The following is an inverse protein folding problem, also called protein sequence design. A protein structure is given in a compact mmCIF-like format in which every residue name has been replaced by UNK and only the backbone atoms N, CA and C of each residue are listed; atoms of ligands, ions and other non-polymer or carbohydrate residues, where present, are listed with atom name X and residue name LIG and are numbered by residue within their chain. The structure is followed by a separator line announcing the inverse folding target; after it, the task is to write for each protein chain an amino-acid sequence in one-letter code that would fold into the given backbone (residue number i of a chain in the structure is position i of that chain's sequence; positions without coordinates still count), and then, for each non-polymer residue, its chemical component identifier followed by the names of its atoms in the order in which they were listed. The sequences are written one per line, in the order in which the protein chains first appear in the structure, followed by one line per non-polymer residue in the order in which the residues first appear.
data_IF_768194582901
#
_entry.id   IF_768194582901
#
_cell.length_a   1.000
_cell.length_b   1.000
_cell.length_c   1.000
_cell.angle_alpha   90.00
_cell.angle_beta   90.00
_cell.angle_gamma   90.00
#
_symmetry.space_group_name_H-M   'P 1'
#
loop_
_entity.id
_entity.type
_entity.pdbx_description
1 polymer ?
#
# COMPACT_ATOMS: atom_id res chain seq x y z
N UNK A 1 5.24 18.08 14.22
CA UNK A 1 5.82 17.30 13.09
C UNK A 1 6.88 18.21 12.29
N UNK A 2 6.35 19.08 11.73
CA UNK A 2 7.04 20.45 11.18
C UNK A 2 7.89 20.83 11.93
N UNK A 3 8.18 21.10 13.23
CA UNK A 3 9.38 21.85 13.84
C UNK A 3 9.96 20.88 14.19
N UNK A 4 9.80 19.81 13.81
CA UNK A 4 10.96 18.09 13.92
C UNK A 4 11.79 18.50 12.90
N UNK A 5 11.01 18.66 11.55
CA UNK A 5 11.62 18.67 10.30
C UNK A 5 11.16 20.10 9.22
N UNK A 6 11.70 21.09 9.69
CA UNK A 6 11.24 22.21 8.31
C UNK A 6 10.63 21.99 7.24
N UNK A 7 11.86 20.82 6.67
CA UNK A 7 11.49 20.21 5.28
C UNK A 7 10.58 19.83 5.04
N UNK A 8 9.67 19.16 6.08
CA UNK A 8 8.66 17.96 5.85
C UNK A 8 7.49 18.34 5.38
N UNK A 9 7.35 17.83 4.26
CA UNK A 9 5.96 18.00 3.00
C UNK A 9 4.81 17.07 3.24
N UNK A 10 3.38 17.60 3.86
CA UNK A 10 3.03 17.20 4.04
C UNK A 10 1.33 17.24 3.46
N UNK A 11 0.71 16.13 2.94
CA UNK A 11 -0.34 16.06 1.86
C UNK A 11 -1.16 15.97 2.61
N UNK A 12 -2.67 16.34 2.29
CA UNK A 12 -3.91 15.94 2.59
C UNK A 12 -4.44 14.63 1.41
N UNK A 13 -4.55 13.83 1.86
CA UNK A 13 -5.20 12.72 0.52
C UNK A 13 -6.86 12.91 0.89
N UNK A 14 -7.59 12.81 -0.39
CA UNK A 14 -8.51 12.91 -0.69
C UNK A 14 -9.33 11.82 -1.44
N UNK A 15 -10.35 11.29 -0.68
CA UNK A 15 -10.82 9.88 -1.63
C UNK A 15 -10.46 8.36 -1.01
N UNK A 16 -9.96 7.15 -1.93
CA UNK A 16 -9.60 5.57 -1.20
C UNK A 16 -10.70 5.12 -1.55
N UNK A 17 -10.28 3.92 -0.78
CA UNK A 17 -11.56 2.66 -1.31
C UNK A 17 -12.11 2.91 -1.27
N UNK A 18 -13.75 3.25 -0.05
CA UNK A 18 -14.92 3.64 0.21
C UNK A 18 -15.23 4.91 -0.05
N UNK A 19 -13.98 5.76 0.03
CA UNK A 19 -14.83 7.33 -0.16
C UNK A 19 -14.67 8.07 -1.76
N UNK A 20 -14.18 7.35 -2.47
CA UNK A 20 -14.02 7.83 -3.66
C UNK A 20 -14.58 8.03 -4.76
N UNK A 21 -15.86 7.60 -4.26
CA UNK A 21 -17.21 6.80 -5.48
C UNK A 21 -17.49 8.68 -5.61
N UNK A 22 -17.47 9.88 -5.41
CA UNK A 22 -17.95 11.48 -5.75
C UNK A 22 -17.13 11.69 -6.95
N UNK A 23 -15.75 11.29 -6.68
CA UNK A 23 -15.12 11.91 -7.97
C UNK A 23 -15.46 11.63 -9.34
N UNK A 24 -16.73 10.82 -9.63
CA UNK A 24 -17.30 10.19 -10.78
C UNK A 24 -18.07 11.74 -11.49
N UNK A 25 -19.11 12.65 -10.49
CA UNK A 25 -19.82 13.25 -10.16
C UNK A 25 -18.69 14.60 -10.36
N UNK A 26 -17.92 14.81 -9.72
CA UNK A 26 -17.29 15.82 -9.02
C UNK A 26 -15.94 16.65 -10.15
N UNK A 27 -15.65 15.39 -11.17
CA UNK A 27 -15.00 15.69 -12.38
C UNK A 27 -15.97 16.50 -13.54
N UNK A 28 -17.04 15.34 -13.47
CA UNK A 28 -17.54 15.80 -14.74
C UNK A 28 -18.52 17.40 -14.24
N UNK A 29 -19.02 17.92 -13.67
CA UNK A 29 -19.67 18.86 -12.81
C UNK A 29 -18.71 20.29 -13.08
N UNK A 30 -18.47 21.03 -13.72
CA UNK A 30 -17.75 22.26 -13.53
C UNK A 30 -18.12 23.23 -12.58
N UNK A 31 -19.69 23.21 -11.76
CA UNK A 31 -20.16 23.76 -10.67
C UNK A 31 -19.29 22.72 -9.58
N UNK A 32 -19.46 21.70 -9.31
CA UNK A 32 -18.73 20.83 -8.53
C UNK A 32 -16.96 20.87 -8.77
N UNK A 33 -16.65 20.97 -9.67
CA UNK A 33 -14.83 21.23 -9.39
C UNK A 33 -14.79 22.31 -9.32
N UNK A 34 -15.65 23.34 -9.17
CA UNK A 34 -15.36 24.19 -8.63
C UNK A 34 -15.48 25.01 -7.45
N UNK A 35 -16.28 23.92 -6.62
CA UNK A 35 -16.67 23.86 -5.78
C UNK A 35 -15.81 23.00 -4.79
N UNK A 36 -14.99 21.67 -5.20
CA UNK A 36 -13.83 21.25 -4.73
C UNK A 36 -12.44 21.82 -4.54
N UNK A 37 -12.15 22.48 -5.60
CA UNK A 37 -11.42 23.35 -5.77
C UNK A 37 -11.43 24.59 -4.78
N UNK A 38 -12.23 25.36 -4.30
CA UNK A 38 -13.19 26.35 -3.73
C UNK A 38 -12.57 25.57 -1.75
N UNK A 39 -13.18 24.35 -1.60
CA UNK A 39 -12.78 23.41 -0.37
C UNK A 39 -11.24 23.32 0.05
N UNK A 40 -10.63 23.29 -1.38
CA UNK A 40 -9.02 22.74 -1.29
C UNK A 40 -8.68 24.54 -0.50
N UNK A 41 -8.75 25.11 -1.34
CA UNK A 41 -8.24 26.93 -0.78
C UNK A 41 -8.91 27.19 0.96
N UNK A 42 -10.17 26.83 1.21
CA UNK A 42 -10.49 27.54 2.61
C UNK A 42 -9.83 25.95 3.30
N UNK A 43 -9.18 24.75 3.16
CA UNK A 43 -8.66 23.83 3.90
C UNK A 43 -7.01 24.52 3.85
N UNK A 44 -6.75 24.16 3.36
CA UNK A 44 -5.06 25.42 2.61
C UNK A 44 -4.72 26.58 3.82
N UNK A 45 -5.75 27.38 3.58
CA UNK A 45 -6.16 28.53 4.44
C UNK A 45 -5.76 28.53 6.24
N UNK A 46 -6.77 27.21 6.16
CA UNK A 46 -6.98 27.22 7.77
C UNK A 46 -6.04 26.33 8.43
N UNK A 47 -5.28 25.56 7.59
CA UNK A 47 -3.88 24.49 8.13
C UNK A 47 -2.75 24.59 7.39
N UNK A 48 -2.21 25.82 7.37
CA UNK A 48 -0.77 26.13 6.97
C UNK A 48 0.07 24.84 6.95
N UNK A 49 0.05 24.24 7.75
CA UNK A 49 0.77 22.71 7.63
C UNK A 49 0.42 22.03 6.05
N UNK A 50 -0.73 22.09 5.51
CA UNK A 50 -0.32 21.56 4.30
C UNK A 50 0.64 22.16 3.15
N UNK A 51 0.81 21.49 2.19
CA UNK A 51 2.11 21.80 1.05
C UNK A 51 1.34 21.17 -0.08
N UNK A 52 0.77 19.59 0.31
CA UNK A 52 0.37 19.39 -1.06
C UNK A 52 -1.07 18.80 -1.00
N UNK A 53 -1.19 18.16 -2.17
CA UNK A 53 -2.42 17.27 -1.98
C UNK A 53 -2.36 15.73 -3.03
N UNK A 54 -2.86 14.75 -2.70
CA UNK A 54 -3.30 13.93 -3.15
C UNK A 54 -4.33 13.34 -3.51
N UNK A 55 -4.72 12.92 -4.58
CA UNK A 55 -6.33 12.35 -5.29
C UNK A 55 -6.27 10.81 -5.21
N UNK A 56 -6.94 10.50 -4.24
CA UNK A 56 -7.07 8.94 -4.33
C UNK A 56 -8.36 8.46 -4.72
N UNK A 57 -8.71 8.64 -6.53
CA UNK A 57 -9.23 7.94 -6.63
C UNK A 57 -9.91 6.50 -7.72
N UNK A 58 -10.11 5.62 -6.95
CA UNK A 58 -10.29 4.21 -6.93
C UNK A 58 -11.63 3.50 -7.85
N UNK A 59 -11.76 3.71 -9.07
CA UNK A 59 -10.38 3.88 -9.95
C UNK A 59 -10.93 4.65 -11.08
N UNK A 60 -10.60 5.86 -11.87
CA UNK A 60 -11.03 6.58 -13.07
C UNK A 60 -10.69 5.42 -14.10
N UNK A 61 -11.97 5.11 -14.90
CA UNK A 61 -12.27 4.21 -16.12
C UNK A 61 -11.86 2.69 -15.86
N UNK A 62 -12.37 2.47 -14.14
CA UNK A 62 -12.42 1.04 -14.04
C UNK A 62 -13.09 1.10 -12.52
N UNK A 63 -13.21 -0.41 -12.84
CA UNK A 63 -14.24 -0.76 -11.04
C UNK A 63 -13.42 -0.78 -10.00
N UNK A 64 -13.86 -0.10 -9.00
CA UNK A 64 -13.41 0.00 -7.82
C UNK A 64 -14.60 -0.80 -6.48
N UNK A 65 -14.47 -0.01 -5.36
CA UNK A 65 -15.73 -0.32 -4.32
C UNK A 65 -17.43 -0.34 -4.85
N UNK A 66 -17.56 -0.58 -5.89
CA UNK A 66 -18.92 -0.30 -6.37
C UNK A 66 -19.13 0.91 -7.27
N UNK A 67 -18.03 2.25 -6.88
CA UNK A 67 -18.12 3.39 -7.35
C UNK A 67 -18.52 3.52 -9.28
N UNK A 68 -19.34 4.25 -9.49
CA UNK A 68 -19.65 4.37 -10.95
C UNK A 68 -18.36 4.61 -11.92
N UNK A 69 -18.07 4.15 -12.90
CA UNK A 69 -17.55 4.53 -13.48
C UNK A 69 -17.28 4.69 -15.00
N UNK A 70 -16.66 5.48 -16.21
CA UNK A 70 -16.91 5.60 -17.62
C UNK A 70 -15.33 5.52 -18.14
N UNK A 71 -15.17 5.04 -19.43
CA UNK A 71 -13.70 4.77 -20.03
C UNK A 71 -13.50 6.10 -20.69
N UNK A 72 -14.24 7.32 -20.19
CA UNK A 72 -13.94 8.96 -20.05
C UNK A 72 -13.71 9.40 -19.04
N UNK A 73 -13.58 8.90 -17.94
CA UNK A 73 -12.78 9.45 -17.27
C UNK A 73 -12.22 9.99 -16.49
N UNK A 74 -10.49 10.01 -17.34
CA UNK A 74 -9.74 10.23 -17.83
C UNK A 74 -10.03 11.76 -18.28
N UNK A 75 -10.84 12.08 -18.87
CA UNK A 75 -11.13 13.28 -19.90
C UNK A 75 -11.42 14.27 -18.95
N UNK A 76 -12.38 14.39 -17.92
CA UNK A 76 -12.93 14.78 -17.20
C UNK A 76 -11.58 14.68 -15.73
N UNK A 77 -11.15 13.67 -14.95
CA UNK A 77 -10.12 14.10 -14.18
C UNK A 77 -9.12 15.06 -14.71
N UNK A 78 -8.44 14.80 -15.81
CA UNK A 78 -7.42 15.70 -16.39
C UNK A 78 -8.20 17.16 -16.65
N UNK A 79 -9.56 17.66 -16.29
CA UNK A 79 -9.98 19.08 -16.32
C UNK A 79 -9.52 19.59 -14.60
N UNK A 80 -10.00 18.56 -13.75
CA UNK A 80 -10.19 18.76 -12.12
C UNK A 80 -8.51 19.33 -11.91
N UNK A 81 -7.74 18.27 -12.77
CA UNK A 81 -6.34 18.18 -12.10
C UNK A 81 -5.42 19.90 -13.10
N UNK A 82 -6.10 20.20 -14.21
CA UNK A 82 -5.61 21.56 -15.30
C UNK A 82 -6.52 22.57 -14.04
N UNK A 83 -7.64 22.48 -14.05
CA UNK A 83 -8.04 23.82 -13.22
C UNK A 83 -7.62 23.62 -11.65
N UNK A 84 -7.34 22.46 -11.41
CA UNK A 84 -6.69 22.42 -9.65
C UNK A 84 -5.33 23.58 -10.01
N UNK A 85 -4.26 22.77 -10.60
CA UNK A 85 -3.28 23.60 -11.35
C UNK A 85 -3.32 25.10 -11.36
N UNK A 86 -4.19 25.61 -11.97
CA UNK A 86 -4.07 27.16 -12.52
C UNK A 86 -4.97 27.88 -11.31
N UNK A 87 -5.42 26.98 -10.56
CA UNK A 87 -6.50 27.85 -9.65
C UNK A 87 -5.41 28.44 -8.08
N UNK A 88 -4.09 28.43 -8.88
CA UNK A 88 -3.05 29.36 -7.69
C UNK A 88 -3.81 29.10 -6.41
N UNK A 89 -3.27 27.86 -5.58
CA UNK A 89 -3.87 27.88 -4.05
C UNK A 89 -2.48 27.94 -3.35
N UNK A 90 -2.14 29.49 -2.18
CA UNK A 90 -1.30 29.74 -1.71
C UNK A 90 -1.02 28.07 -0.97
N UNK A 91 0.33 27.95 -0.99
CA UNK A 91 1.13 27.18 -0.30
C UNK A 91 0.80 25.46 -1.02
N UNK A 92 -0.07 25.36 -2.00
CA UNK A 92 0.08 24.29 -2.99
C UNK A 92 1.24 24.23 -3.79
N UNK A 93 2.36 23.24 -3.40
CA UNK A 93 3.35 23.15 -3.86
C UNK A 93 3.39 21.56 -5.17
N UNK A 94 2.75 20.58 -4.58
CA UNK A 94 2.25 19.93 -5.65
C UNK A 94 0.85 19.05 -5.50
N UNK A 95 0.77 18.37 -6.38
CA UNK A 95 -0.50 17.06 -6.62
C UNK A 95 -0.50 16.09 -7.03
N UNK A 96 -0.22 15.11 -6.39
CA UNK A 96 0.08 13.54 -6.35
C UNK A 96 -1.30 12.58 -6.57
N UNK A 97 -1.31 11.69 -7.20
CA UNK A 97 -2.36 10.93 -7.55
C UNK A 97 -2.10 9.52 -6.87
N UNK A 98 -2.97 8.39 -6.07
CA UNK A 98 -2.94 7.09 -5.76
C UNK A 98 -3.31 6.24 -7.56
N UNK A 99 -2.61 5.29 -8.27
CA UNK A 99 -3.10 4.60 -8.87
C UNK A 99 -2.65 3.07 -8.73
N UNK A 100 -3.21 2.48 -9.10
CA UNK A 100 -3.43 1.04 -9.37
C UNK A 100 -2.14 0.38 -10.03
N UNK A 101 -1.59 -0.33 -9.14
CA UNK A 101 -0.47 -1.34 -9.93
C UNK A 101 -1.21 -2.47 -10.98
N UNK A 102 -1.94 -2.85 -11.04
CA UNK A 102 -2.43 -3.36 -12.54
C UNK A 102 -2.47 -2.47 -13.66
N UNK A 103 -1.67 -2.65 -14.74
CA UNK A 103 -1.83 -2.12 -16.13
C UNK A 103 -2.80 -1.43 -16.40
N UNK A 104 -4.02 -2.60 -16.61
CA UNK A 104 -5.09 -2.01 -17.44
C UNK A 104 -5.67 -1.15 -16.59
N UNK A 105 -5.50 -0.86 -15.47
CA UNK A 105 -6.07 0.32 -14.94
C UNK A 105 -5.18 1.42 -14.89
N UNK A 106 -4.05 1.30 -14.98
CA UNK A 106 -2.90 2.63 -15.28
C UNK A 106 -3.11 3.05 -16.86
N UNK A 107 -3.76 2.01 -17.89
CA UNK A 107 -3.96 2.43 -19.02
C UNK A 107 -5.10 3.26 -19.17
N UNK A 108 -6.47 2.59 -18.26
CA UNK A 108 -7.76 3.37 -18.28
C UNK A 108 -7.47 5.00 -17.37
N UNK A 109 -6.74 5.00 -16.55
CA UNK A 109 -6.34 5.99 -16.23
C UNK A 109 -5.78 6.88 -16.76
N UNK A 110 -5.32 7.24 -17.99
CA UNK A 110 -4.45 7.62 -18.95
C UNK A 110 -3.38 8.42 -18.28
N UNK A 111 -2.73 8.24 -17.28
CA UNK A 111 -1.14 8.50 -16.03
C UNK A 111 -0.91 9.46 -16.90
N UNK A 112 -0.39 9.09 -17.98
CA UNK A 112 0.62 10.41 -18.86
C UNK A 112 -0.30 11.68 -19.01
N UNK A 113 -1.49 11.83 -19.50
CA UNK A 113 -2.04 12.74 -19.88
C UNK A 113 -2.67 13.88 -18.43
N UNK A 114 -2.75 12.98 -16.99
CA UNK A 114 -3.02 13.36 -15.51
C UNK A 114 -1.50 14.41 -15.52
N UNK A 115 -0.18 13.60 -15.68
CA UNK A 115 0.76 14.00 -15.84
C UNK A 115 1.04 15.74 -16.60
N UNK A 116 0.99 15.59 -17.65
CA UNK A 116 1.07 16.90 -18.43
C UNK A 116 -0.30 17.67 -17.75
N UNK A 117 -1.59 17.36 -17.44
CA UNK A 117 -2.02 18.62 -16.49
C UNK A 117 -1.65 18.84 -15.27
N UNK A 118 -0.54 18.23 -14.85
CA UNK A 118 -0.16 19.11 -13.17
C UNK A 118 0.28 18.11 -12.51
N UNK A 119 -0.09 16.78 -12.53
CA UNK A 119 0.49 15.74 -11.43
C UNK A 119 1.83 15.63 -11.40
N UNK A 120 2.35 15.82 -10.13
CA UNK A 120 3.81 16.08 -9.55
C UNK A 120 4.28 14.61 -8.97
N UNK A 121 3.51 13.78 -9.00
CA UNK A 121 3.67 12.61 -8.40
C UNK A 121 2.78 11.71 -8.25
N UNK A 122 3.04 9.99 -8.75
CA UNK A 122 2.60 9.42 -8.74
C UNK A 122 2.45 8.16 -7.44
N UNK A 123 1.60 7.89 -6.49
CA UNK A 123 1.63 7.08 -5.63
C UNK A 123 1.41 5.57 -5.99
N UNK A 124 2.26 4.80 -6.20
CA UNK A 124 1.59 3.72 -6.89
C UNK A 124 1.04 2.67 -6.14
N UNK A 125 0.08 2.31 -6.00
CA UNK A 125 0.08 1.43 -4.77
C UNK A 125 0.04 -0.48 -5.21
N UNK A 126 1.08 -0.69 -4.84
CA UNK A 126 1.95 -2.04 -5.08
C UNK A 126 1.51 -2.74 -3.93
N UNK A 127 0.32 -3.51 -3.32
CA UNK A 127 0.17 -4.19 -2.75
C UNK A 127 -1.25 -4.42 -2.88
N UNK A 128 -2.24 -5.24 -2.30
CA UNK A 128 -3.79 -5.77 -2.72
C UNK A 128 -3.33 -6.75 -3.73
N UNK A 129 -2.01 -7.58 -3.90
CA UNK A 129 -1.90 -8.43 -5.71
C UNK A 129 -2.49 -9.79 -5.32
N UNK A 130 -2.84 -10.26 -4.26
CA UNK A 130 -3.79 -11.13 -3.69
C UNK A 130 -4.45 -10.68 -2.68
N UNK A 131 -5.86 -11.16 -3.52
CA UNK A 131 -7.51 -11.05 -2.36
C UNK A 131 -7.86 -12.49 -2.63
N UNK A 132 -8.87 -12.96 -1.97
CA UNK A 132 -9.41 -14.20 -1.75
C UNK A 132 -10.34 -14.07 -3.20
N UNK A 133 -10.50 -15.34 -3.68
CA UNK A 133 -11.15 -15.59 -4.95
C UNK A 133 -10.59 -16.71 -5.88
N UNK A 134 -9.92 -16.90 -6.41
CA UNK A 134 -9.56 -18.10 -7.49
C UNK A 134 -8.88 -19.43 -6.73
N UNK A 135 -8.89 -19.66 -5.24
CA UNK A 135 -8.83 -20.64 -4.42
C UNK A 135 -6.57 -20.55 -4.69
N UNK A 136 -6.38 -19.37 -5.35
CA UNK A 136 -4.91 -19.92 -5.74
C UNK A 136 -3.95 -18.96 -4.71
N UNK A 137 -2.94 -19.14 -3.67
CA UNK A 137 -2.12 -18.54 -3.34
C UNK A 137 -1.18 -17.80 -4.35
N UNK A 138 -1.08 -16.62 -3.56
CA UNK A 138 -0.47 -15.59 -4.42
C UNK A 138 0.49 -14.56 -3.57
N UNK A 139 2.00 -13.44 -3.31
CA UNK A 139 1.60 -12.61 -2.73
C UNK A 139 1.00 -11.25 -2.86
N UNK A 140 0.68 -10.54 -2.17
CA UNK A 140 -0.07 -9.32 -1.72
C UNK A 140 1.13 -7.98 -2.50
N UNK A 141 2.37 -8.42 -2.19
CA UNK A 141 3.49 -6.64 -2.58
C UNK A 141 4.29 -7.77 -2.53
N UNK A 142 4.59 -8.36 -3.29
CA UNK A 142 6.06 -8.68 -4.53
C UNK A 142 6.46 -7.81 -5.08
N UNK A 143 7.86 -7.63 -5.13
CA UNK A 143 8.81 -7.10 -5.77
C UNK A 143 8.98 -7.69 -7.79
N UNK A 144 9.18 -8.78 -7.90
CA UNK A 144 9.06 -10.09 -8.69
C UNK A 144 7.75 -10.76 -8.97
N UNK A 145 7.14 -11.41 -10.44
CA UNK A 145 6.29 -12.23 -10.56
C UNK A 145 6.93 -13.33 -10.61
N UNK A 146 6.65 -14.24 -10.56
CA UNK A 146 6.71 -15.60 -11.30
C UNK A 146 5.85 -16.13 -12.36
N UNK A 147 6.89 -15.89 -13.33
CA UNK A 147 5.95 -15.41 -14.87
C UNK A 147 6.09 -17.06 -15.49
N UNK A 148 6.48 -17.84 -14.37
CA UNK A 148 5.65 -19.62 -14.99
C UNK A 148 4.15 -19.98 -14.25
N UNK A 149 3.61 -18.82 -13.22
CA UNK A 149 2.80 -19.03 -12.94
C UNK A 149 1.67 -18.12 -13.40
N UNK A 150 0.77 -18.63 -13.90
CA UNK A 150 -0.34 -18.06 -14.25
C UNK A 150 -1.21 -17.35 -13.38
N UNK A 151 -1.52 -17.54 -11.69
CA UNK A 151 -2.15 -17.16 -10.65
C UNK A 151 -1.03 -15.63 -9.62
N UNK A 152 0.35 -15.88 -10.48
CA UNK A 152 1.01 -14.39 -10.38
C UNK A 152 1.13 -13.65 -11.24
N UNK A 153 -0.53 -12.95 -11.22
CA UNK A 153 -0.62 -11.79 -11.83
C UNK A 153 -0.45 -10.49 -12.45
N UNK A 154 0.59 -10.11 -11.01
CA UNK A 154 0.79 -8.49 -10.70
C UNK A 154 2.71 -8.50 -9.88
N UNK A 155 3.28 -7.47 -10.37
CA UNK A 155 4.21 -7.60 -9.24
C UNK A 155 4.47 -5.59 -9.55
N UNK A 156 5.50 -5.42 -8.19
CA UNK A 156 5.80 -3.81 -8.22
C UNK A 156 6.84 -3.49 -10.01
N UNK A 157 7.50 -4.71 -10.04
CA UNK A 157 8.43 -4.49 -10.92
C UNK A 157 7.42 -4.24 -12.84
N UNK A 158 6.63 -4.83 -12.57
CA UNK A 158 6.02 -4.77 -14.08
C UNK A 158 4.93 -3.66 -14.06
N UNK A 159 4.57 -3.20 -13.10
CA UNK A 159 3.66 -2.02 -12.80
C UNK A 159 4.57 -0.53 -13.07
N UNK A 160 5.92 -0.10 -11.99
CA UNK A 160 7.22 0.50 -12.88
C UNK A 160 6.86 0.22 -14.20
N UNK A 161 7.62 -0.64 -14.96
CA UNK A 161 7.86 -0.60 -16.26
C UNK A 161 6.76 0.04 -17.06
N UNK A 162 5.90 -0.67 -16.83
CA UNK A 162 4.72 -0.36 -17.63
C UNK A 162 4.18 1.39 -17.58
N UNK A 163 4.65 1.83 -16.31
CA UNK A 163 4.37 3.07 -16.66
C UNK A 163 5.84 3.77 -17.00
N UNK A 164 6.81 3.05 -16.84
CA UNK A 164 8.38 3.87 -17.94
C UNK A 164 8.07 4.15 -19.24
N UNK A 165 7.37 2.87 -19.45
CA UNK A 165 7.12 2.73 -20.95
C UNK A 165 6.05 3.40 -21.61
N UNK A 166 4.84 3.79 -20.74
CA UNK A 166 4.09 4.86 -21.42
C UNK A 166 4.98 6.68 -21.20
N UNK A 167 5.90 6.21 -20.92
CA UNK A 167 6.99 8.09 -20.47
C UNK A 167 6.64 8.26 -19.53
N UNK A 168 6.55 7.90 -18.54
CA UNK A 168 6.23 8.58 -17.08
C UNK A 168 7.86 8.66 -16.20
N UNK A 169 8.01 9.96 -16.12
CA UNK A 169 8.80 9.94 -15.67
C UNK A 169 9.50 9.14 -14.31
N UNK A 170 10.20 8.33 -14.46
CA UNK A 170 11.06 7.43 -13.12
C UNK A 170 11.04 7.98 -12.01
N UNK A 171 11.43 9.16 -11.36
CA UNK A 171 11.58 10.35 -10.27
C UNK A 171 10.17 10.56 -9.69
N UNK A 172 9.06 10.59 -10.31
CA UNK A 172 7.91 10.77 -9.91
C UNK A 172 6.61 9.94 -9.84
N UNK A 173 7.38 8.58 -9.85
CA UNK A 173 6.85 6.76 -9.53
C UNK A 173 7.25 6.81 -7.86
N UNK A 174 6.44 6.43 -6.86
CA UNK A 174 6.51 6.00 -5.80
C UNK A 174 5.78 4.68 -5.45
N UNK A 175 6.50 3.58 -5.03
CA UNK A 175 5.92 2.56 -4.70
C UNK A 175 5.94 2.40 -3.49
N UNK A 176 4.59 1.43 -3.05
CA UNK A 176 4.33 1.29 -1.91
C UNK A 176 4.48 0.21 -1.70
N UNK A 177 4.55 -0.16 0.02
CA UNK A 177 4.79 -1.31 0.83
C UNK A 177 3.75 -1.13 1.67
N UNK A 178 3.51 -2.76 2.33
CA UNK A 178 2.35 -3.07 3.40
C UNK A 178 2.59 -2.99 4.83
N UNK A 179 2.05 -2.34 5.39
CA UNK A 179 2.13 -2.28 7.00
C UNK A 179 0.56 -3.23 7.25
N UNK A 180 0.78 -4.11 6.96
CA UNK A 180 -0.52 -5.01 6.73
C UNK A 180 -0.45 -6.15 6.60
N UNK A 181 -1.29 -7.84 6.64
CA UNK A 181 -1.22 -8.72 5.51
C UNK A 181 -2.26 -9.21 4.77
N UNK A 182 -2.46 -9.71 3.84
CA UNK A 182 -3.51 -10.78 3.63
C UNK A 182 -3.47 -12.37 3.61
N UNK A 183 -4.60 -12.71 3.93
CA UNK A 183 -4.58 -14.06 4.65
C UNK A 183 -5.56 -14.97 3.95
N UNK A 184 -4.97 -16.07 3.85
CA UNK A 184 -6.07 -17.25 3.47
C UNK A 184 -6.24 -18.10 4.48
N UNK A 185 -7.17 -19.17 4.69
CA UNK A 185 -7.43 -20.09 5.77
C UNK A 185 -7.48 -21.76 4.63
N UNK A 186 -7.03 -22.87 5.03
CA UNK A 186 -7.10 -23.98 4.36
C UNK A 186 -5.82 -23.92 3.39
N UNK A 187 -4.77 -23.61 3.67
CA UNK A 187 -4.14 -23.42 2.68
C UNK A 187 -3.08 -24.24 2.72
N UNK A 188 -2.14 -24.82 1.29
CA UNK A 188 -1.72 -26.12 0.89
C UNK A 188 -0.94 -25.60 0.14
N UNK A 189 0.69 -25.29 0.87
CA UNK A 189 2.10 -25.02 -0.03
C UNK A 189 2.53 -26.18 -0.97
N UNK A 190 2.91 -25.92 -2.10
CA UNK A 190 3.23 -27.18 -3.21
C UNK A 190 4.78 -26.40 -3.20
N UNK A 191 5.35 -25.58 -3.26
CA UNK A 191 6.69 -24.80 -3.30
C UNK A 191 7.03 -23.57 -2.31
N UNK A 192 7.61 -23.84 -1.27
CA UNK A 192 7.84 -22.40 -1.00
C UNK A 192 8.56 -21.27 -1.87
N UNK A 193 9.32 -20.98 -2.45
CA UNK A 193 9.73 -20.45 -3.27
C UNK A 193 10.27 -21.07 -4.97
N UNK A 194 9.89 -20.36 -5.87
CA UNK A 194 8.76 -19.49 -5.80
C UNK A 194 7.30 -19.88 -5.01
N UNK A 195 6.38 -19.35 -4.41
CA UNK A 195 5.70 -19.73 -3.84
C UNK A 195 4.42 -20.14 -4.81
N UNK A 196 4.01 -21.51 -4.44
CA UNK A 196 3.08 -21.93 -5.42
C UNK A 196 1.83 -22.87 -4.13
N UNK A 197 0.93 -22.71 -4.38
CA UNK A 197 0.12 -23.58 -3.21
C UNK A 197 -1.51 -23.27 -3.84
N UNK A 198 -2.06 -23.63 -3.04
CA UNK A 198 -3.84 -23.24 -3.16
C UNK A 198 -4.66 -23.09 -1.71
N UNK A 199 -5.53 -22.64 -1.64
CA UNK A 199 -6.55 -22.32 -0.23
C UNK A 199 -7.84 -22.68 -0.81
N UNK A 200 -8.53 -23.37 0.71
CA UNK A 200 -10.09 -23.08 0.46
C UNK A 200 -10.33 -22.29 1.51
N UNK A 201 -10.45 -20.95 1.59
CA UNK A 201 -10.89 -20.18 2.63
C UNK A 201 -12.30 -20.34 3.33
N UNK A 202 -12.81 -20.83 4.80
CA UNK A 202 -13.93 -20.70 4.90
C UNK A 202 -14.67 -20.72 6.19
N UNK A 203 -15.47 -19.75 6.50
CA UNK A 203 -15.85 -19.20 7.29
C UNK A 203 -14.95 -17.57 7.68
N UNK A 204 -14.58 -17.50 8.37
CA UNK A 204 -13.69 -16.09 9.17
C UNK A 204 -12.31 -16.80 9.27
N UNK A 205 -11.21 -15.82 8.87
CA UNK A 205 -9.54 -15.65 8.79
C UNK A 205 -9.50 -14.97 9.60
N UNK A 206 -8.10 -15.72 10.70
CA UNK A 206 -7.74 -14.84 11.66
C UNK A 206 -7.53 -13.19 10.85
N UNK A 207 -7.25 -12.30 12.05
CA UNK A 207 -7.07 -10.43 11.46
C UNK A 207 -7.44 -9.56 12.81
N UNK A 208 -6.73 -9.00 12.45
CA UNK A 208 -6.88 -7.70 13.35
C UNK A 208 -8.24 -6.97 13.77
N UNK A 209 -8.63 -6.36 13.30
CA UNK A 209 -9.67 -5.91 12.76
C UNK A 209 -10.83 -6.00 12.05
N UNK A 210 -10.56 -6.55 10.82
CA UNK A 210 -11.25 -7.57 10.37
C UNK A 210 -10.70 -8.66 9.62
N UNK A 211 -11.71 -9.69 9.12
CA UNK A 211 -11.37 -11.32 8.56
C UNK A 211 -10.35 -10.90 7.58
N UNK A 212 -9.19 -11.65 7.65
CA UNK A 212 -7.84 -11.80 6.55
C UNK A 212 -6.89 -10.65 6.50
N UNK A 213 -7.16 -9.81 7.23
CA UNK A 213 -5.50 -8.44 7.22
C UNK A 213 -5.45 -8.42 8.95
N UNK A 214 -4.45 -8.61 9.22
CA UNK A 214 -3.81 -8.24 10.08
C UNK A 214 -2.62 -7.12 10.41
N UNK A 215 -2.89 -6.15 11.44
CA UNK A 215 -1.72 -4.90 11.25
C UNK A 215 -0.51 -5.19 11.55
N UNK A 216 0.44 -4.85 11.41
CA UNK A 216 1.87 -4.65 11.71
C UNK A 216 2.28 -5.24 13.08
N UNK A 217 1.51 -4.21 13.87
CA UNK A 217 1.46 -4.01 15.14
C UNK A 217 1.31 -5.96 15.56
N UNK A 218 0.21 -6.38 15.54
CA UNK A 218 -0.62 -7.98 15.62
C UNK A 218 0.97 -9.15 15.24
N UNK A 219 1.70 -8.27 13.59
CA UNK A 219 2.07 -9.66 13.28
C UNK A 219 3.48 -9.38 14.30
N UNK A 220 4.17 -8.07 15.12
CA UNK A 220 5.06 -8.60 15.99
C UNK A 220 4.95 -9.09 17.27
N UNK A 221 3.93 -9.42 17.45
CA UNK A 221 3.33 -9.04 18.61
C UNK A 221 3.06 -10.53 18.91
N UNK A 222 2.29 -11.30 17.93
CA UNK A 222 1.23 -12.81 17.95
C UNK A 222 2.17 -13.38 17.08
N UNK A 223 2.80 -13.40 15.78
CA UNK A 223 3.00 -13.95 14.47
C UNK A 223 4.64 -14.02 14.84
N UNK A 224 5.33 -13.05 14.63
CA UNK A 224 6.79 -13.23 14.27
C UNK A 224 7.76 -12.24 15.41
N UNK A 225 8.76 -12.94 16.03
CA UNK A 225 10.04 -12.49 16.33
C UNK A 225 11.20 -12.08 15.49
N UNK A 226 10.86 -11.14 14.81
CA UNK A 226 11.95 -10.23 14.13
C UNK A 226 13.50 -9.67 14.14
N UNK A 227 13.99 -9.85 16.00
CA UNK A 227 14.57 -9.67 16.48
C UNK A 227 16.01 -11.08 16.43
N UNK A 228 15.04 -12.32 16.11
CA UNK A 228 15.49 -13.17 16.01
C UNK A 228 15.20 -14.02 14.83
N UNK A 229 14.26 -13.30 14.28
CA UNK A 229 13.80 -14.30 13.02
C UNK A 229 13.36 -15.16 12.68
N UNK A 230 12.45 -15.48 14.15
CA UNK A 230 11.66 -16.95 14.12
C UNK A 230 10.01 -16.33 14.28
N UNK A 231 9.06 -17.44 13.67
CA UNK A 231 8.03 -17.26 13.76
C UNK A 231 7.67 -17.92 15.46
N UNK A 232 6.27 -17.25 15.64
CA UNK A 232 6.05 -17.52 16.90
C UNK A 232 4.61 -18.27 16.78
N UNK A 233 4.08 -18.96 17.59
CA UNK A 233 2.59 -19.49 17.91
C UNK A 233 2.34 -20.07 16.80
N UNK A 234 3.33 -21.07 16.18
CA UNK A 234 3.76 -22.26 15.35
C UNK A 234 3.62 -21.52 13.48
N UNK A 235 3.99 -20.42 13.62
CA UNK A 235 4.30 -19.65 12.06
C UNK A 235 5.81 -19.73 11.83
N UNK A 236 5.75 -20.01 10.68
CA UNK A 236 7.34 -19.89 9.84
C UNK A 236 7.30 -19.14 9.16
N UNK A 237 8.15 -18.35 8.99
CA UNK A 237 8.49 -16.94 8.18
C UNK A 237 9.21 -17.75 7.02
N UNK A 238 8.47 -17.80 5.69
CA UNK A 238 9.03 -18.05 4.47
C UNK A 238 9.36 -17.03 3.83
N UNK A 239 11.13 -16.80 3.03
CA UNK A 239 11.17 -16.15 1.99
C UNK A 239 11.14 -16.39 0.80
N UNK A 240 10.18 -15.42 -0.26
CA UNK A 240 10.29 -16.29 -1.55
C UNK A 240 11.60 -15.42 -2.50
N UNK A 241 12.66 -16.09 -2.53
CA UNK A 241 13.53 -15.17 -3.26
C UNK A 241 13.37 -14.91 -4.68
N UNK A 242 12.63 -15.61 -5.29
CA UNK A 242 12.24 -15.29 -6.44
C UNK A 242 11.60 -14.11 -6.81
N UNK A 243 10.59 -13.81 -5.77
CA UNK A 243 9.30 -12.66 -5.35
C UNK A 243 9.60 -11.69 -4.81
N UNK A 244 11.28 -12.14 -4.11
CA UNK A 244 11.57 -11.12 -3.26
C UNK A 244 10.77 -10.52 -2.12
N UNK A 245 9.85 -11.63 -1.76
CA UNK A 245 8.55 -11.37 -1.24
C UNK A 245 8.70 -12.29 0.08
N UNK A 246 7.76 -12.05 1.25
CA UNK A 246 7.89 -12.78 2.15
C UNK A 246 6.12 -13.61 2.52
N UNK A 247 6.48 -14.03 3.54
CA UNK A 247 4.69 -14.64 4.03
C UNK A 247 4.83 -15.91 5.28
N UNK A 248 3.94 -15.70 6.25
CA UNK A 248 4.08 -16.38 7.64
C UNK A 248 2.87 -17.66 7.05
N UNK A 249 3.76 -18.85 7.57
CA UNK A 249 2.58 -20.20 7.06
C UNK A 249 2.85 -21.08 8.32
N UNK A 250 1.54 -21.02 9.05
CA UNK A 250 1.35 -22.13 9.73
C UNK A 250 0.75 -23.63 9.22
N UNK A 251 1.52 -24.59 9.25
CA UNK A 251 0.90 -25.89 8.65
C UNK A 251 0.16 -26.62 9.34
N UNK A 252 -0.34 -26.62 10.54
CA UNK A 252 -1.38 -27.07 11.50
C UNK A 252 -2.59 -26.46 11.56
N UNK A 253 -2.41 -25.23 11.55
CA UNK A 253 -3.83 -24.65 11.25
C UNK A 253 -4.40 -24.36 9.67
N UNK A 254 -2.98 -24.76 8.95
CA UNK A 254 -2.93 -24.20 7.23
C UNK A 254 -3.47 -22.81 7.06
N UNK A 255 -2.94 -21.79 7.65
CA UNK A 255 -3.07 -20.69 7.70
C UNK A 255 -1.88 -19.66 7.23
N UNK A 256 -2.29 -19.23 6.01
CA UNK A 256 -1.15 -18.52 4.82
C UNK A 256 -1.56 -16.85 5.43
N UNK A 257 -0.49 -15.82 5.25
CA UNK A 257 -0.66 -14.81 5.20
C UNK A 257 0.67 -13.79 4.68
N UNK A 258 0.14 -13.79 3.31
CA UNK A 258 1.45 -12.80 2.65
C UNK A 258 1.94 -11.14 3.08
N UNK A 259 2.95 -10.75 3.41
CA UNK A 259 3.51 -9.07 4.06
C UNK A 259 4.71 -8.62 3.73
N UNK A 260 4.73 -7.70 4.04
CA UNK A 260 6.07 -6.69 3.97
C UNK A 260 6.67 -7.73 5.35
N UNK A 261 8.27 -7.39 5.44
CA UNK A 261 8.93 -7.86 6.45
C UNK A 261 10.05 -6.95 6.24
N UNK A 262 11.02 -6.57 6.88
CA UNK A 262 11.98 -5.55 7.02
C UNK A 262 13.07 -6.05 6.20
N UNK A 263 12.97 -6.93 5.92
CA UNK A 263 13.99 -7.90 4.95
C UNK A 263 13.15 -7.52 3.14
N UNK A 264 11.90 -7.72 2.83
CA UNK A 264 11.18 -7.64 1.88
C UNK A 264 11.23 -5.90 1.50
N UNK A 265 11.37 -5.46 2.74
CA UNK A 265 10.90 -3.43 2.23
C UNK A 265 12.28 -3.09 2.31
N UNK A 266 13.86 -3.49 2.72
CA UNK A 266 14.57 -3.18 1.66
C UNK A 266 15.28 -3.60 0.22
N UNK A 267 14.80 -4.62 0.22
CA UNK A 267 14.69 -5.19 -1.49
C UNK A 267 14.17 -3.92 -2.31
N UNK A 268 12.59 -3.86 -2.02
CA UNK A 268 12.28 -2.43 -2.35
C UNK A 268 13.07 -1.13 -2.49
N UNK A 269 13.47 -0.92 -1.18
CA UNK A 269 13.83 0.41 -1.35
C UNK A 269 15.78 0.23 -1.91
N UNK A 270 15.89 -1.15 -2.05
CA UNK A 270 17.22 -1.18 -3.24
C UNK A 270 16.84 -0.66 -4.81
N UNK A 271 15.79 -1.37 -5.12
CA UNK A 271 15.01 -1.17 -6.14
C UNK A 271 14.53 0.01 -6.63
N UNK A 272 13.91 0.81 -5.25
CA UNK A 272 13.73 2.36 -5.78
C UNK A 272 15.10 2.77 -6.79
N UNK A 273 16.17 2.78 -5.68
CA UNK A 273 17.49 3.01 -5.67
C UNK A 273 18.07 3.02 -7.37
N UNK A 274 18.17 1.70 -7.38
CA UNK A 274 18.41 1.09 -8.96
C UNK A 274 17.80 1.51 -9.74
N UNK A 275 16.91 1.49 -9.92
CA UNK A 275 15.85 1.83 -10.76
C UNK A 275 16.05 3.76 -11.08
N UNK A 276 16.29 4.66 -10.03
CA UNK A 276 15.89 5.91 -9.68
C UNK A 276 14.58 6.49 -9.21
N UNK A 277 14.01 5.82 -8.55
CA UNK A 277 12.25 6.25 -8.68
C UNK A 277 12.10 7.37 -8.04
N UNK A 278 11.26 8.03 -7.61
CA UNK A 278 10.85 9.09 -6.80
C UNK A 278 11.16 8.51 -5.39
N UNK A 279 10.69 7.31 -4.91
CA UNK A 279 11.21 6.97 -3.23
C UNK A 279 9.85 5.49 -3.39
N UNK A 280 9.84 5.37 -2.09
CA UNK A 280 8.56 4.58 -1.84
C UNK A 280 7.98 5.14 -0.19
N UNK A 281 6.65 4.47 -0.15
CA UNK A 281 5.72 4.58 1.35
C UNK A 281 5.10 3.69 1.58
N UNK A 282 4.76 4.16 2.75
CA UNK A 282 3.75 2.77 3.58
C UNK A 282 2.32 2.66 3.61
N UNK A 283 1.35 1.70 3.55
CA UNK A 283 0.28 1.77 3.68
C UNK A 283 0.11 0.82 5.02
N UNK A 284 -0.08 1.32 6.47
CA UNK A 284 -0.24 2.72 6.62
C UNK A 284 1.11 3.01 7.93
N UNK A 285 0.92 4.23 7.71
CA UNK A 285 2.56 4.62 8.98
C UNK A 285 2.03 4.39 10.39
N UNK A 286 0.85 4.20 10.88
CA UNK A 286 0.20 4.29 11.81
C UNK A 286 -0.07 2.51 12.32
N UNK A 287 0.61 1.98 11.39
CA UNK A 287 0.53 0.64 11.41
C UNK A 287 2.08 -0.05 11.82
N UNK A 288 2.89 0.90 11.51
CA UNK A 288 4.25 0.60 11.37
C UNK A 288 5.05 1.29 12.76
N UNK A 289 5.21 0.00 13.41
CA UNK A 289 6.31 0.42 15.26
C UNK A 289 7.83 1.24 14.37
N UNK A 290 8.21 1.75 13.33
CA UNK A 290 9.47 2.11 12.73
C UNK A 290 9.89 1.10 12.16
N UNK A 291 9.97 -0.32 12.45
CA UNK A 291 10.41 -1.44 12.07
C UNK A 291 10.79 -1.56 10.36
N UNK A 292 9.33 -1.38 9.81
CA UNK A 292 9.60 -1.36 8.14
C UNK A 292 10.12 -0.04 7.51
N UNK A 293 9.60 1.00 8.23
CA UNK A 293 10.82 2.23 7.67
C UNK A 293 12.02 2.47 8.27
N UNK A 294 12.47 2.24 8.98
CA UNK A 294 14.18 1.32 9.22
C UNK A 294 14.50 0.87 7.95
N UNK A 295 14.05 0.10 7.94
CA UNK A 295 14.82 -0.95 6.87
C UNK A 295 14.30 -0.28 5.13
N UNK A 296 13.24 0.46 5.18
CA UNK A 296 13.57 1.04 3.59
C UNK A 296 14.07 2.33 3.76
N UNK A 297 14.91 2.84 4.72
CA UNK A 297 15.64 4.35 5.49
C UNK A 297 17.18 2.95 4.87
N UNK A 298 17.11 2.07 5.26
CA UNK A 298 18.70 0.85 5.20
C UNK A 298 18.63 0.86 3.17
N UNK A 299 17.43 0.08 3.20
CA UNK A 299 17.34 -0.26 1.65
C UNK A 299 18.02 0.99 0.44
N UNK A 300 17.60 2.33 0.77
CA UNK A 300 17.98 3.39 0.47
C UNK A 300 19.11 4.41 0.71
N UNK A 301 20.25 3.46 1.81
CA UNK A 301 21.48 4.03 2.03
C UNK A 301 21.53 5.03 2.67
N UNK A 302 20.22 5.39 3.23
CA UNK A 302 20.17 6.90 4.10
C UNK A 302 20.63 6.82 5.64
N UNK A 303 21.56 7.53 6.00
CA UNK A 303 22.13 7.58 7.53
C UNK A 303 21.03 8.25 8.70
N UNK A 304 20.05 7.05 9.50
CA UNK A 304 18.59 7.84 9.88
C UNK A 304 19.00 7.42 11.56
N UNK A 305 18.79 7.98 12.76
CA UNK A 305 18.48 7.06 13.85
C UNK A 305 17.28 6.38 13.45
N UNK A 306 17.56 5.05 14.06
CA UNK A 306 16.87 4.12 13.72
C UNK A 306 16.23 4.27 15.56
N UNK A 307 15.05 4.06 15.26
CA UNK A 307 14.29 4.05 16.54
C UNK A 307 13.01 2.77 16.44
N UNK A 308 12.60 2.20 17.46
CA UNK A 308 11.43 1.12 17.34
C UNK A 308 10.15 1.74 18.48
N UNK A 309 9.08 2.11 17.92
CA UNK A 309 8.41 2.78 19.58
C UNK A 309 7.50 1.12 19.38
N UNK A 310 7.75 1.27 20.96
CA UNK A 310 6.76 0.44 22.13
C UNK A 310 5.43 0.56 21.63
N UNK A 311 4.80 -0.47 20.71
CA UNK A 311 3.45 -0.04 20.69
C UNK A 311 2.54 -1.18 21.54
N UNK A 312 3.18 -1.51 22.32
CA UNK A 312 2.55 -2.35 23.70
C UNK A 312 1.30 -1.55 24.46
N UNK A 313 1.13 0.08 24.58
CA UNK A 313 0.23 0.70 24.93
C UNK A 313 -1.23 0.56 23.94
N UNK A 314 -1.24 0.26 22.50
CA UNK A 314 -1.95 0.22 21.80
C UNK A 314 -2.19 -0.96 20.92
N UNK A 315 -1.70 -2.15 22.02
CA UNK A 315 -2.26 -3.29 21.60
C UNK A 315 -3.74 -3.67 22.02
N UNK A 316 -4.16 -4.14 21.13
CA UNK A 316 -5.65 -4.41 21.63
C UNK A 316 -5.61 -5.88 21.95
N UNK A 317 -5.97 -5.77 23.59
CA UNK A 317 -5.86 -7.35 23.98
C UNK A 317 -7.17 -7.96 23.21
N UNK A 318 -7.25 -9.34 22.35
CA UNK A 318 -8.53 -9.20 21.11
C UNK A 318 -9.43 -10.23 21.83
N UNK A 319 -9.61 -9.73 23.44
CA UNK A 319 -10.91 -10.46 23.70
C UNK A 319 -12.56 -10.52 23.20
N UNK A 320 -12.43 -8.89 22.77
CA UNK A 320 -13.51 -8.78 21.70
C UNK A 320 -13.75 -8.96 20.68
N UNK A 321 -12.58 -9.37 19.70
CA UNK A 321 -12.83 -9.90 18.28
C UNK A 321 -13.21 -11.62 18.43
N UNK A 322 -13.82 -11.67 17.31
CA UNK A 322 -13.85 -13.52 16.78
C UNK A 322 -13.04 -14.09 17.61
N UNK A 323 -13.19 -15.47 18.00
CA UNK A 323 -12.46 -15.84 18.52
C UNK A 323 -12.49 -17.36 17.43
N UNK A 324 -11.16 -16.57 16.96
CA UNK A 324 -11.00 -17.71 15.33
C UNK A 324 -8.88 -17.69 15.62
N UNK A 325 -8.34 -19.10 15.56
CA UNK A 325 -7.02 -19.24 15.74
C UNK A 325 -6.21 -18.04 16.25
N UNK A 326 -6.84 -17.62 17.55
CA UNK A 326 -5.91 -16.95 18.30
C UNK A 326 -4.66 -17.05 18.96
N UNK A 327 -3.49 -16.18 18.57
CA UNK A 327 -2.38 -16.83 19.64
C UNK A 327 -3.08 -16.60 21.15
N UNK A 328 -2.66 -17.51 21.99
CA UNK A 328 -3.30 -18.29 23.38
C UNK A 328 -2.58 -17.12 23.95
N UNK A 329 -1.48 -16.08 23.86
CA UNK A 329 -0.48 -14.95 24.69
C UNK A 329 0.15 -14.50 23.86
N UNK A 330 0.18 -13.01 23.93
CA UNK A 330 1.56 -12.48 23.55
C UNK A 330 3.09 -12.92 24.21
N UNK A 331 3.77 -13.57 23.34
CA UNK A 331 4.80 -14.21 23.94
C UNK A 331 5.68 -12.85 24.34
N UNK A 332 5.78 -11.80 24.37
CA UNK A 332 7.13 -10.77 24.90
C UNK A 332 6.29 -9.32 24.93
N UNK A 333 6.24 -9.45 26.50
CA UNK A 333 6.01 -8.23 27.47
C UNK A 333 7.12 -7.22 27.83
N UNK A 334 8.78 -8.01 27.45
CA UNK A 334 9.69 -7.37 26.97
C UNK A 334 10.74 -7.39 26.26
N UNK A 335 10.06 -7.64 25.11
CA UNK A 335 11.00 -7.28 24.03
C UNK A 335 11.04 -5.88 23.12
N UNK A 336 11.89 -4.88 24.18
CA UNK A 336 12.26 -3.87 23.46
C UNK A 336 13.62 -3.64 22.87
#
# INVERSE_FOLDING_TARGET
MKKADPNLEVSVSIGGWSMSGAFYDICRSEPYRKQFIDGIRDLFSRFSMFNHIDIDWEYPGSAGMGNQFSADDYVYYKKLIEELTAANIPNLQGISIAASADPKKIDDAHIPELMKAGVTGINLMTYDFFTLGDGKLSHHTNLYRNKDDQHSKYSIDDAVQHLITLGVDKKKIFIGYAGYTRNAKGADITSKSPLQGSYNSQGNIVGTFESAVIEWTDVIYNYVDFENGIGRNGYEIIQDSVAKADYLYNKDLKVFMSLDTPRSVREKARYVKEKELGGLFIWSGDQDNGLLTNAAHEGLERTVKKSVIDMSPFYFDNDDLPSYDKPKEPQCKDCV
#
